data_IF_596917415174
#
_entry.id   IF_596917415174
#
_cell.length_a   1.000
_cell.length_b   1.000
_cell.length_c   1.000
_cell.angle_alpha   90.00
_cell.angle_beta   90.00
_cell.angle_gamma   90.00
#
_symmetry.space_group_name_H-M   'P 1'
#
loop_
_entity.id
_entity.type
_entity.pdbx_description
1 polymer ?
#
# COMPACT_ATOMS: atom_id res chain seq x y z
N UNK A 1 -2.28 33.77 -26.03
CA UNK A 1 -1.78 32.91 -27.08
C UNK A 1 -1.92 31.20 -26.36
N UNK A 2 -3.23 31.21 -26.47
CA UNK A 2 -3.69 29.10 -25.51
C UNK A 2 -2.42 28.33 -25.96
N UNK A 3 -1.57 27.70 -25.22
CA UNK A 3 -1.24 26.71 -25.52
C UNK A 3 -1.96 25.35 -26.09
N UNK A 4 -1.09 24.71 -27.25
CA UNK A 4 -2.13 23.94 -27.71
C UNK A 4 -2.34 23.22 -27.22
N UNK A 5 -3.87 22.46 -27.74
CA UNK A 5 -4.38 21.36 -26.98
C UNK A 5 -3.83 20.17 -27.27
N UNK A 6 -2.66 19.52 -25.60
CA UNK A 6 -2.24 18.25 -26.66
C UNK A 6 -2.93 17.25 -27.17
N UNK A 7 -2.71 16.83 -28.31
CA UNK A 7 -3.51 16.01 -28.94
C UNK A 7 -3.46 14.71 -28.17
N UNK A 8 -4.41 14.33 -27.43
CA UNK A 8 -4.88 13.10 -26.68
C UNK A 8 -4.08 11.72 -27.57
N UNK A 9 -2.91 10.82 -27.58
CA UNK A 9 -2.78 9.64 -27.76
C UNK A 9 -3.49 8.88 -27.44
N UNK A 10 -4.19 7.70 -28.39
CA UNK A 10 -4.45 6.45 -28.46
C UNK A 10 -3.63 5.81 -27.25
N UNK A 11 -4.20 4.77 -26.87
CA UNK A 11 -3.38 3.54 -26.22
C UNK A 11 -3.12 3.07 -26.88
N UNK A 12 -3.27 2.02 -28.48
CA UNK A 12 -2.58 1.62 -29.10
C UNK A 12 -1.41 2.47 -29.52
N UNK A 13 -1.45 3.40 -29.80
CA UNK A 13 0.00 4.60 -30.60
C UNK A 13 0.92 4.82 -29.23
N UNK A 14 0.31 4.61 -28.00
CA UNK A 14 0.95 4.43 -26.49
C UNK A 14 2.05 3.32 -26.65
N UNK A 15 1.06 2.32 -26.55
CA UNK A 15 1.49 0.93 -26.56
C UNK A 15 2.57 0.63 -27.63
N UNK A 16 2.58 0.79 -28.42
CA UNK A 16 3.57 0.90 -29.91
C UNK A 16 4.74 1.78 -29.52
N UNK A 17 4.50 2.76 -29.04
CA UNK A 17 5.69 4.00 -28.84
C UNK A 17 6.35 3.26 -27.28
N UNK A 18 5.83 2.82 -26.63
CA UNK A 18 6.49 2.03 -25.63
C UNK A 18 7.20 0.54 -25.62
N UNK A 19 6.67 -0.17 -26.90
CA UNK A 19 7.17 -1.45 -27.36
C UNK A 19 8.33 -0.89 -28.18
N UNK A 20 8.47 0.09 -28.92
CA UNK A 20 9.26 0.28 -29.94
C UNK A 20 10.60 1.57 -28.67
N UNK A 21 10.54 1.96 -27.88
CA UNK A 21 11.24 2.60 -26.84
C UNK A 21 11.95 1.84 -26.15
N UNK A 22 11.28 0.81 -25.27
CA UNK A 22 11.83 -0.27 -24.34
C UNK A 22 12.99 -0.59 -24.46
N UNK A 23 14.00 -0.76 -24.83
CA UNK A 23 15.21 -0.72 -24.38
C UNK A 23 15.92 0.60 -24.21
N UNK A 24 15.50 1.69 -24.57
CA UNK A 24 16.13 2.36 -24.36
C UNK A 24 15.68 3.00 -22.87
N UNK A 25 14.36 2.83 -22.75
CA UNK A 25 13.72 3.18 -21.22
C UNK A 25 14.69 2.42 -20.34
N UNK A 26 14.79 1.08 -20.39
CA UNK A 26 15.70 0.53 -19.50
C UNK A 26 16.81 1.00 -19.08
N UNK A 27 17.63 1.97 -19.71
CA UNK A 27 18.97 2.47 -19.65
C UNK A 27 18.82 4.20 -19.17
N UNK A 28 17.86 4.22 -18.80
CA UNK A 28 16.69 5.49 -18.14
C UNK A 28 17.85 5.37 -16.50
N UNK A 29 18.71 6.37 -16.29
CA UNK A 29 19.01 6.63 -14.71
C UNK A 29 18.45 7.16 -14.05
N UNK A 30 17.68 7.19 -12.92
CA UNK A 30 17.06 8.08 -12.06
C UNK A 30 18.12 8.32 -11.57
N UNK A 31 17.94 10.20 -10.86
CA UNK A 31 18.92 10.67 -10.07
C UNK A 31 18.37 10.51 -8.91
N UNK A 32 18.63 9.84 -7.65
CA UNK A 32 17.90 9.48 -6.30
C UNK A 32 18.92 10.25 -5.13
N UNK A 33 19.79 11.07 -5.37
CA UNK A 33 20.53 11.73 -4.53
C UNK A 33 21.23 11.15 -3.23
N UNK A 34 21.33 9.43 -3.90
CA UNK A 34 21.87 8.68 -2.87
C UNK A 34 23.40 8.12 -3.59
N UNK A 35 24.40 8.69 -3.22
CA UNK A 35 25.70 8.31 -3.73
C UNK A 35 25.94 6.93 -3.85
N UNK A 36 26.38 5.87 -5.19
CA UNK A 36 26.84 4.39 -4.83
C UNK A 36 25.36 3.51 -4.99
N UNK A 37 23.83 3.90 -5.24
CA UNK A 37 22.95 3.27 -5.16
C UNK A 37 22.26 3.46 -6.36
N UNK A 38 22.16 2.56 -7.65
CA UNK A 38 21.68 2.94 -9.18
C UNK A 38 20.39 2.44 -8.46
N UNK A 39 19.86 3.60 -9.54
CA UNK A 39 18.45 3.22 -9.93
C UNK A 39 18.08 3.61 -11.33
N UNK A 40 16.99 3.18 -11.48
CA UNK A 40 16.94 2.92 -13.47
C UNK A 40 15.22 2.72 -13.54
N UNK A 41 15.05 3.30 -14.53
CA UNK A 41 13.33 2.66 -14.70
C UNK A 41 13.54 1.48 -14.37
N UNK A 42 12.68 0.91 -14.38
CA UNK A 42 12.09 -0.47 -14.43
C UNK A 42 10.94 -0.44 -15.82
N UNK A 43 11.24 -1.40 -16.66
CA UNK A 43 10.86 -1.65 -17.76
C UNK A 43 10.02 -3.35 -18.41
N UNK A 44 8.99 -3.98 -17.75
CA UNK A 44 8.52 -4.85 -17.84
C UNK A 44 8.34 -5.87 -19.10
N UNK A 45 8.51 -7.03 -19.27
CA UNK A 45 7.82 -7.62 -20.30
C UNK A 45 6.09 -8.51 -20.19
N UNK A 46 6.62 -8.48 -18.64
CA UNK A 46 5.14 -9.21 -17.95
C UNK A 46 4.08 -8.65 -18.65
N UNK A 47 3.18 -9.47 -19.26
CA UNK A 47 1.53 -8.90 -19.69
C UNK A 47 0.77 -9.87 -19.04
N UNK A 48 1.12 -10.59 -17.97
CA UNK A 48 0.06 -11.53 -16.84
C UNK A 48 -0.62 -10.27 -16.04
N UNK A 49 -1.66 -10.17 -16.25
CA UNK A 49 -2.22 -8.97 -14.99
C UNK A 49 -3.60 -9.91 -14.16
N UNK A 50 -3.76 -10.69 -13.39
CA UNK A 50 -4.71 -11.38 -13.31
C UNK A 50 -5.36 -10.66 -12.47
N UNK A 51 -5.49 -9.51 -11.66
CA UNK A 51 -5.81 -8.84 -10.67
C UNK A 51 -7.09 -7.95 -12.09
N UNK A 52 -7.25 -7.66 -13.25
CA UNK A 52 -8.25 -7.49 -14.57
C UNK A 52 -9.21 -8.16 -14.57
N UNK A 53 -9.14 -9.24 -14.07
CA UNK A 53 -10.49 -10.22 -13.86
C UNK A 53 -10.82 -10.31 -12.59
N UNK A 54 -9.99 -9.67 -11.63
CA UNK A 54 -10.93 -9.62 -10.15
C UNK A 54 -12.01 -8.85 -9.68
N UNK A 55 -13.06 -9.06 -10.10
CA UNK A 55 -14.23 -8.26 -9.85
C UNK A 55 -14.39 -7.48 -8.62
N UNK A 56 -14.09 -8.23 -7.18
CA UNK A 56 -13.81 -8.07 -6.04
C UNK A 56 -12.66 -7.08 -5.89
N UNK A 57 -11.38 -7.66 -6.31
CA UNK A 57 -10.51 -6.33 -6.21
C UNK A 57 -10.75 -5.17 -6.71
N UNK A 58 -10.79 -5.55 -7.67
CA UNK A 58 -11.12 -4.14 -8.62
C UNK A 58 -12.05 -2.76 -7.74
N UNK A 59 -13.54 -4.13 -7.06
CA UNK A 59 -14.16 -2.79 -6.43
C UNK A 59 -13.64 -2.16 -4.98
N UNK A 60 -13.04 -3.15 -4.27
CA UNK A 60 -12.45 -2.84 -3.14
C UNK A 60 -11.21 -1.59 -3.59
N UNK A 61 -10.28 -1.94 -4.17
CA UNK A 61 -9.53 -1.28 -4.87
C UNK A 61 -9.69 0.51 -5.42
N UNK A 62 -11.22 0.53 -5.94
CA UNK A 62 -11.88 1.86 -6.34
C UNK A 62 -11.83 2.43 -4.85
N UNK A 63 -12.22 1.72 -3.84
CA UNK A 63 -12.49 2.41 -2.45
C UNK A 63 -11.61 2.93 -1.86
N UNK A 64 -9.96 1.88 -1.68
CA UNK A 64 -9.26 2.52 -1.27
C UNK A 64 -7.64 3.13 -1.73
N UNK A 65 -7.82 3.56 -2.97
CA UNK A 65 -7.02 3.95 -3.61
C UNK A 65 -6.76 5.48 -3.29
N UNK A 66 -7.45 6.22 -2.33
CA UNK A 66 -7.14 7.42 -1.99
C UNK A 66 -6.86 7.21 -0.73
N UNK A 67 -6.47 6.22 0.28
CA UNK A 67 -6.07 6.13 1.00
C UNK A 67 -5.19 4.83 1.26
N UNK A 68 -4.46 5.16 0.18
CA UNK A 68 -3.37 4.29 0.23
C UNK A 68 -1.76 4.63 -0.83
N UNK A 69 -0.77 4.99 -0.72
CA UNK A 69 0.47 5.31 -1.23
C UNK A 69 0.86 4.51 -2.27
N UNK A 70 0.61 2.88 -2.05
CA UNK A 70 0.96 1.48 -2.38
C UNK A 70 0.51 1.75 -3.68
N UNK A 71 0.90 1.56 -4.64
CA UNK A 71 0.90 1.17 -6.01
C UNK A 71 -0.09 -0.08 -6.32
N UNK A 72 -1.30 -0.03 -7.18
CA UNK A 72 -2.16 -1.15 -7.22
C UNK A 72 -1.34 -2.67 -7.71
N UNK A 73 -0.48 -2.53 -7.93
CA UNK A 73 0.48 -3.91 -8.07
C UNK A 73 0.52 -4.34 -6.92
N UNK A 74 1.19 -3.88 -5.60
CA UNK A 74 1.43 -4.10 -4.73
C UNK A 74 -0.13 -4.13 -3.95
N UNK A 75 -0.89 -3.56 -3.64
CA UNK A 75 -2.16 -4.02 -3.35
C UNK A 75 -2.93 -5.08 -3.75
N UNK A 76 -2.22 -5.52 -4.88
CA UNK A 76 -3.03 -6.90 -5.45
C UNK A 76 -2.21 -7.79 -4.88
N UNK A 77 -0.77 -7.80 -4.80
CA UNK A 77 -0.16 -8.75 -3.95
C UNK A 77 -0.57 -8.97 -2.59
N UNK A 78 -0.99 -7.84 -1.65
CA UNK A 78 -1.17 -8.20 -0.49
C UNK A 78 -3.07 -9.02 -0.40
N UNK A 79 -4.34 -8.48 -1.63
CA UNK A 79 -5.08 -9.26 -1.70
C UNK A 79 -5.02 -10.40 -2.00
N UNK A 80 -3.91 -10.97 -2.69
CA UNK A 80 -3.88 -12.29 -3.48
C UNK A 80 -3.30 -12.91 -1.54
N UNK A 81 -2.57 -12.63 -0.94
CA UNK A 81 -1.55 -12.93 -0.35
C UNK A 81 -3.20 -13.37 1.14
N UNK A 82 -4.00 -12.74 1.27
CA UNK A 82 -4.58 -12.67 2.58
C UNK A 82 -5.91 -13.74 1.78
N UNK A 83 -5.86 -13.64 0.45
CA UNK A 83 -6.83 -15.19 0.39
C UNK A 83 -5.81 -16.30 0.47
N UNK A 84 -4.89 -16.20 0.17
CA UNK A 84 -3.99 -17.70 0.56
C UNK A 84 -3.68 -17.80 1.87
N UNK A 85 -3.90 -17.35 2.76
CA UNK A 85 -3.94 -17.15 4.25
C UNK A 85 -5.32 -17.81 5.09
N UNK A 86 -6.23 -17.75 4.44
CA UNK A 86 -7.77 -18.09 4.48
C UNK A 86 -7.49 -19.43 5.63
N UNK A 87 -6.33 -20.44 5.91
CA UNK A 87 -6.72 -21.23 6.21
C UNK A 87 -5.35 -21.71 7.19
N UNK A 88 -4.62 -19.90 7.47
CA UNK A 88 -3.20 -20.29 8.56
C UNK A 88 -4.03 -19.52 9.51
N UNK A 89 -3.86 -20.21 10.53
CA UNK A 89 -4.82 -19.52 12.24
C UNK A 89 -3.73 -18.29 12.17
N UNK A 90 -4.40 -17.40 13.16
CA UNK A 90 -3.62 -16.03 13.75
C UNK A 90 -4.64 -14.62 12.94
N UNK A 91 -4.12 -13.74 13.80
CA UNK A 91 -4.72 -11.91 13.84
C UNK A 91 -3.73 -11.59 12.04
N UNK A 92 -4.18 -10.41 11.68
CA UNK A 92 -3.37 -9.36 10.54
C UNK A 92 -2.89 -8.61 11.15
N UNK A 93 -1.40 -7.80 11.05
CA UNK A 93 -0.70 -6.93 11.64
C UNK A 93 -0.22 -6.05 9.98
N UNK A 94 -0.45 -4.62 10.35
CA UNK A 94 0.17 -3.82 9.48
C UNK A 94 1.12 -2.19 10.38
N UNK A 95 2.13 -2.19 10.13
CA UNK A 95 3.17 -1.22 10.83
C UNK A 95 3.17 -0.33 10.00
N UNK A 96 2.64 0.70 9.76
CA UNK A 96 3.05 2.22 9.08
C UNK A 96 1.55 2.06 7.95
N UNK A 97 0.17 2.14 8.84
CA UNK A 97 -0.98 2.62 8.18
C UNK A 97 -1.32 3.79 7.78
N UNK A 98 -1.15 4.60 7.96
CA UNK A 98 -1.66 5.89 7.43
C UNK A 98 -2.98 6.47 7.28
N UNK A 99 -3.57 6.13 6.37
CA UNK A 99 -5.04 6.52 5.85
C UNK A 99 -6.23 4.76 6.18
N UNK A 100 -4.97 4.32 6.25
CA UNK A 100 -5.86 2.70 6.26
C UNK A 100 -6.12 1.79 5.00
N UNK A 101 -5.79 2.05 3.56
CA UNK A 101 -6.20 1.84 2.65
C UNK A 101 -5.95 -0.03 1.87
N UNK A 102 -4.13 -0.11 2.38
CA UNK A 102 -3.73 -1.38 2.54
C UNK A 102 -4.31 -2.23 3.78
N UNK A 103 -4.50 -2.07 4.81
CA UNK A 103 -5.07 -3.14 5.70
C UNK A 103 -6.24 -3.23 5.99
N UNK A 104 -7.37 -1.69 5.14
CA UNK A 104 -8.84 -2.13 5.70
C UNK A 104 -9.19 -3.03 3.98
N UNK A 105 -8.14 -2.97 2.72
CA UNK A 105 -8.06 -4.11 1.75
C UNK A 105 -7.85 -5.72 2.56
N UNK A 106 -6.79 -5.69 2.99
CA UNK A 106 -6.41 -6.98 3.63
C UNK A 106 -7.83 -7.27 4.66
N UNK A 107 -7.97 -6.78 5.18
CA UNK A 107 -8.90 -6.99 6.27
C UNK A 107 -10.65 -7.61 4.90
N UNK A 108 -11.13 -6.60 4.16
CA UNK A 108 -12.07 -6.81 3.55
C UNK A 108 -11.99 -8.41 2.38
N UNK A 109 -10.44 -8.39 2.16
CA UNK A 109 -10.62 -10.39 1.57
C UNK A 109 -10.99 -11.05 2.82
N UNK A 110 -10.28 -11.04 3.71
CA UNK A 110 -10.80 -12.32 5.10
C UNK A 110 -12.24 -11.75 5.09
N UNK A 111 -13.13 -10.97 5.29
CA UNK A 111 -14.44 -10.93 5.41
C UNK A 111 -15.02 -11.12 4.14
N UNK A 112 -14.50 -11.34 3.25
CA UNK A 112 -15.03 -11.77 1.69
C UNK A 112 -15.16 -13.39 1.42
N UNK A 113 -14.05 -14.10 2.31
CA UNK A 113 -14.03 -15.78 2.41
C UNK A 113 -14.41 -15.99 4.00
N UNK A 114 -15.14 -15.13 4.52
CA UNK A 114 -16.20 -15.22 6.05
C UNK A 114 -15.27 -15.91 6.53
N UNK A 115 -13.72 -14.93 6.64
CA UNK A 115 -12.98 -15.47 7.66
C UNK A 115 -12.76 -14.19 9.03
N UNK A 116 -12.99 -15.18 9.98
CA UNK A 116 -13.02 -13.80 11.58
C UNK A 116 -11.06 -13.68 11.75
N UNK A 117 -10.99 -12.67 11.68
CA UNK A 117 -9.78 -12.10 11.93
C UNK A 117 -9.77 -10.61 12.16
N UNK A 118 -8.84 -10.35 13.25
CA UNK A 118 -8.72 -8.66 13.97
C UNK A 118 -7.10 -8.64 12.89
N UNK A 119 -7.27 -7.42 12.35
CA UNK A 119 -6.27 -6.65 12.03
C UNK A 119 -5.95 -5.44 12.57
N UNK A 120 -4.53 -5.31 12.77
CA UNK A 120 -4.16 -4.35 13.85
C UNK A 120 -3.30 -3.79 12.91
N UNK A 121 -3.97 -2.41 12.95
CA UNK A 121 -2.98 -1.04 12.37
C UNK A 121 -2.28 -0.59 13.14
N UNK A 122 -1.40 -0.25 13.09
CA UNK A 122 -0.29 0.14 14.38
C UNK A 122 0.02 1.69 13.39
N UNK A 123 -0.02 2.94 13.66
CA UNK A 123 0.43 4.03 13.11
C UNK A 123 0.57 4.90 13.95
N UNK A 124 1.68 6.19 14.07
CA UNK A 124 1.41 7.28 15.18
C UNK A 124 0.34 8.42 14.94
N UNK A 125 -0.26 8.35 13.34
CA UNK A 125 -1.16 9.30 13.32
C UNK A 125 -0.75 10.64 13.38
N UNK A 126 0.64 11.06 13.34
CA UNK A 126 1.40 12.37 13.76
C UNK A 126 2.82 12.25 12.95
N UNK A 127 2.88 11.18 11.38
CA UNK A 127 3.63 11.47 10.63
C UNK A 127 5.18 10.15 11.16
N UNK A 128 5.79 10.27 10.12
CA UNK A 128 6.98 9.60 10.30
C UNK A 128 7.78 9.94 11.92
N UNK A 129 7.96 9.44 12.70
CA UNK A 129 8.77 9.18 13.97
C UNK A 129 9.87 8.57 13.83
N UNK A 130 11.14 8.89 14.41
CA UNK A 130 12.08 8.20 14.42
C UNK A 130 13.05 8.51 13.17
N UNK A 131 12.53 9.73 12.44
CA UNK A 131 13.72 10.01 11.23
C UNK A 131 15.36 10.68 11.79
N UNK A 132 16.03 9.60 11.13
CA UNK A 132 17.78 10.10 11.88
C UNK A 132 18.69 10.72 11.25
N UNK A 133 19.64 10.55 11.18
CA UNK A 133 20.87 11.49 10.96
C UNK A 133 20.97 10.46 9.50
N UNK A 134 20.56 8.95 8.97
CA UNK A 134 20.71 8.66 7.64
C UNK A 134 19.62 8.73 7.07
N UNK A 135 18.21 9.20 7.21
CA UNK A 135 17.54 9.23 6.62
C UNK A 135 17.27 10.12 5.54
N UNK A 136 17.61 9.74 4.62
CA UNK A 136 18.00 10.62 3.24
C UNK A 136 17.24 11.68 3.03
N UNK A 137 15.62 11.09 3.28
CA UNK A 137 14.43 12.17 2.48
C UNK A 137 13.57 12.32 3.72
N UNK A 138 13.24 11.94 4.74
CA UNK A 138 12.52 12.00 5.48
C UNK A 138 12.70 13.33 6.73
N UNK A 139 11.92 14.73 6.29
CA UNK A 139 11.99 15.31 8.04
C UNK A 139 10.81 15.13 8.49
N UNK A 140 11.12 15.16 10.42
CA UNK A 140 10.03 14.68 10.91
C UNK A 140 8.52 15.55 10.69
N UNK A 141 7.53 14.85 10.47
CA UNK A 141 5.67 15.38 10.21
C UNK A 141 5.44 14.87 9.25
N UNK A 142 6.06 14.41 7.91
CA UNK A 142 5.78 13.68 7.00
C UNK A 142 4.44 12.88 7.03
N UNK A 143 3.49 12.70 6.34
CA UNK A 143 2.60 11.44 6.26
C UNK A 143 1.63 11.81 7.66
N UNK A 144 1.46 13.22 8.57
CA UNK A 144 0.84 13.57 9.58
C UNK A 144 -0.70 14.00 8.90
N UNK A 145 -1.22 13.78 7.52
CA UNK A 145 -2.43 14.18 7.27
C UNK A 145 -3.38 12.92 7.33
N UNK A 146 -3.15 12.34 8.42
CA UNK A 146 -4.17 10.90 8.69
C UNK A 146 -4.34 11.18 10.00
N UNK A 147 -5.66 10.89 10.29
CA UNK A 147 -6.37 10.28 11.77
C UNK A 147 -6.98 8.95 11.57
N UNK A 148 -7.06 8.75 12.93
CA UNK A 148 -8.26 7.59 13.25
C UNK A 148 -9.20 7.77 12.97
N UNK A 149 -10.19 8.49 12.81
CA UNK A 149 -11.19 8.24 12.61
C UNK A 149 -11.58 8.17 10.85
N UNK A 150 -10.43 8.78 10.15
CA UNK A 150 -10.24 8.41 8.38
C UNK A 150 -10.36 7.31 8.19
N UNK A 151 -9.37 6.37 9.00
CA UNK A 151 -9.26 4.87 8.76
C UNK A 151 -10.90 4.19 9.27
N UNK A 152 -11.46 4.88 10.75
CA UNK A 152 -12.40 3.80 11.08
C UNK A 152 -13.84 4.38 9.88
N UNK A 153 -13.57 5.39 9.31
CA UNK A 153 -14.84 5.99 7.97
C UNK A 153 -14.27 5.12 6.92
N UNK A 154 -13.60 4.90 6.61
CA UNK A 154 -12.82 3.92 5.54
C UNK A 154 -13.19 2.18 5.74
N UNK A 155 -12.99 2.14 6.94
CA UNK A 155 -13.35 0.26 7.48
C UNK A 155 -14.79 0.15 7.69
N UNK A 156 -15.90 1.34 7.72
CA UNK A 156 -17.13 1.23 7.81
C UNK A 156 -17.75 1.40 6.29
N UNK A 157 -16.87 2.11 5.42
CA UNK A 157 -17.18 1.90 3.82
C UNK A 157 -17.04 0.72 3.59
N UNK A 158 -16.36 0.00 3.97
CA UNK A 158 -15.81 -1.82 3.52
C UNK A 158 -16.54 -2.65 4.37
N UNK A 159 -17.42 -2.26 5.57
CA UNK A 159 -18.37 -2.98 6.18
C UNK A 159 -17.23 -4.33 7.27
N UNK A 160 -15.94 -4.04 7.50
CA UNK A 160 -14.67 -4.27 7.96
C UNK A 160 -14.37 -3.96 9.38
N UNK A 161 -15.35 -2.77 9.63
CA UNK A 161 -14.95 -2.00 11.05
C UNK A 161 -14.60 -2.74 12.32
N UNK A 162 -15.63 -3.70 12.36
CA UNK A 162 -15.60 -4.80 13.73
C UNK A 162 -14.16 -5.79 13.39
N UNK A 163 -13.52 -5.66 12.48
CA UNK A 163 -12.38 -6.35 12.62
C UNK A 163 -10.98 -5.67 12.35
N UNK A 164 -11.41 -4.18 12.78
CA UNK A 164 -9.78 -3.38 12.56
C UNK A 164 -10.01 -2.93 14.06
N UNK A 165 -8.60 -3.20 14.90
CA UNK A 165 -8.28 -2.54 15.66
C UNK A 165 -6.88 -1.53 15.49
N UNK A 166 -7.28 -0.89 16.00
CA UNK A 166 -6.11 0.80 15.44
C UNK A 166 -5.34 0.93 16.37
N UNK A 167 -4.10 0.71 16.82
CA UNK A 167 -3.31 1.13 17.56
C UNK A 167 -2.55 2.37 17.82
N UNK A 168 -2.50 3.71 18.52
CA UNK A 168 -2.03 4.40 17.93
C UNK A 168 -1.12 4.97 18.83
N UNK A 169 0.35 4.96 18.45
CA UNK A 169 1.51 5.54 18.96
C UNK A 169 2.42 4.78 18.74
N UNK A 170 4.03 4.96 18.98
CA UNK A 170 4.78 4.76 18.21
C UNK A 170 5.23 2.83 18.38
N UNK A 171 5.55 2.08 17.33
CA UNK A 171 5.33 0.87 16.79
C UNK A 171 6.96 0.24 17.49
N UNK A 172 7.49 -0.58 17.80
CA UNK A 172 6.49 -1.68 19.19
C UNK A 172 6.44 -1.04 20.72
N UNK A 173 7.79 0.46 20.56
CA UNK A 173 7.75 1.09 21.64
C UNK A 173 6.64 1.30 22.95
N UNK A 174 5.52 1.81 22.13
CA UNK A 174 3.87 2.56 23.09
C UNK A 174 3.18 1.16 22.51
N UNK A 175 3.24 0.34 21.66
CA UNK A 175 1.87 -0.43 20.96
C UNK A 175 2.03 -1.62 21.36
N UNK A 176 3.49 -2.15 21.29
CA UNK A 176 3.70 -3.50 21.44
C UNK A 176 3.62 -4.38 21.95
N UNK A 177 3.53 -4.19 23.51
CA UNK A 177 3.01 -4.71 24.71
C UNK A 177 1.52 -5.87 24.34
N UNK A 178 1.10 -4.78 23.31
CA UNK A 178 -1.01 -5.31 23.54
C UNK A 178 -0.61 -6.41 21.98
N UNK A 179 0.32 -6.97 21.52
CA UNK A 179 0.14 -7.63 20.67
C UNK A 179 1.33 -9.16 21.25
N UNK A 180 1.98 -8.76 22.54
CA UNK A 180 3.04 -9.90 22.69
C UNK A 180 2.12 -11.72 22.79
N UNK A 181 1.20 -11.32 23.47
CA UNK A 181 0.30 -12.76 22.74
C UNK A 181 -0.68 -13.21 21.79
N UNK A 182 -0.49 -12.28 20.41
CA UNK A 182 -1.05 -12.43 19.62
C UNK A 182 -0.11 -13.78 18.59
N UNK A 183 -0.76 -14.04 17.84
CA UNK A 183 0.04 -15.11 16.60
C UNK A 183 -0.30 -14.55 15.20
N UNK A 184 0.56 -13.74 14.57
CA UNK A 184 -0.38 -13.25 13.08
C UNK A 184 0.05 -14.25 12.03
N UNK A 185 -0.95 -14.41 11.29
CA UNK A 185 -0.88 -15.05 9.94
C UNK A 185 -0.22 -13.89 8.58
N UNK A 186 0.02 -12.88 9.28
CA UNK A 186 0.06 -12.12 7.95
C UNK A 186 0.61 -10.53 8.90
N UNK A 187 2.37 -10.54 8.48
CA UNK A 187 2.56 -8.92 9.07
C UNK A 187 3.08 -8.12 8.13
N UNK A 188 2.36 -7.25 7.62
CA UNK A 188 2.38 -6.16 6.45
C UNK A 188 3.62 -4.81 6.88
N UNK A 189 4.58 -4.73 6.58
CA UNK A 189 5.20 -3.43 7.20
C UNK A 189 5.90 -2.56 6.28
N UNK A 190 5.48 -1.32 6.16
CA UNK A 190 5.24 -0.09 5.12
C UNK A 190 5.91 0.93 6.16
N UNK A 191 6.88 0.92 7.02
CA UNK A 191 7.79 2.05 7.47
C UNK A 191 8.74 2.66 6.17
N UNK A 192 8.96 3.88 5.82
CA UNK A 192 10.17 4.05 5.65
C UNK A 192 11.51 3.95 6.48
N UNK A 193 12.73 3.64 5.86
CA UNK A 193 13.92 3.88 6.88
C UNK A 193 14.59 5.43 6.66
#
# INVERSE_FOLDING_TARGET
MALPEKSKMSVLEFAQLYRLHKEKLRNVALKTGQEGVPHRLITTNAVYAPWANDEDFGQTLKIVQGNSLVDDYCLYELWSLAGQLTKIPGDVIEVGAWKGGSGCLIASRFAKENIDVTSYLCDTFAGVVKAGEKDTFYKNGEHADSCVEEVEALAETLEVRGSIKILKGVFPDETGAELEDKKFRLCHIDVDS
#
